data_IF_572859171498
#
_entry.id   IF_572859171498
#
_cell.length_a   1.000
_cell.length_b   1.000
_cell.length_c   1.000
_cell.angle_alpha   90.00
_cell.angle_beta   90.00
_cell.angle_gamma   90.00
#
_symmetry.space_group_name_H-M   'P 1'
#
loop_
_entity.id
_entity.type
_entity.pdbx_description
1 polymer ?
#
# COMPACT_ATOMS: atom_id res chain seq x y z
N UNK A 1 6.38 -72.41 28.11
CA UNK A 1 7.55 -71.87 27.51
C UNK A 1 7.66 -71.35 25.74
N UNK A 2 7.97 -70.56 25.74
CA UNK A 2 8.97 -69.32 26.30
C UNK A 2 8.22 -67.77 26.48
N UNK A 3 8.66 -66.60 27.19
CA UNK A 3 8.00 -65.81 27.22
C UNK A 3 9.20 -64.78 26.40
N UNK A 4 8.31 -63.73 25.79
CA UNK A 4 9.15 -62.89 24.78
C UNK A 4 8.23 -61.40 25.02
N UNK A 5 8.99 -60.47 25.91
CA UNK A 5 8.81 -59.03 26.15
C UNK A 5 9.54 -58.55 24.94
N UNK A 6 8.81 -57.53 24.62
CA UNK A 6 9.64 -56.58 23.62
C UNK A 6 9.22 -55.44 24.06
N UNK A 7 10.06 -54.40 24.76
CA UNK A 7 9.71 -52.99 24.98
C UNK A 7 9.04 -52.12 23.98
N UNK A 8 8.26 -51.28 24.27
CA UNK A 8 7.92 -50.32 23.44
C UNK A 8 8.39 -49.06 23.78
N UNK A 9 9.46 -48.55 23.22
CA UNK A 9 10.29 -47.00 23.50
C UNK A 9 9.16 -46.18 23.16
N UNK A 10 8.90 -45.22 23.90
CA UNK A 10 8.04 -43.96 23.86
C UNK A 10 9.01 -43.04 23.43
N UNK A 11 9.49 -42.95 22.30
CA UNK A 11 9.76 -41.30 21.57
C UNK A 11 9.27 -39.88 22.56
N UNK A 12 10.23 -39.38 23.19
CA UNK A 12 9.11 -38.26 23.75
C UNK A 12 9.77 -36.67 22.48
N UNK A 13 8.28 -36.42 21.96
CA UNK A 13 8.60 -35.19 21.11
C UNK A 13 8.72 -34.24 22.25
N UNK A 14 9.62 -33.26 22.34
CA UNK A 14 9.55 -32.35 23.09
C UNK A 14 9.42 -31.39 21.35
N UNK A 15 8.73 -30.32 22.28
CA UNK A 15 7.67 -29.36 21.80
C UNK A 15 9.09 -28.19 21.80
N UNK A 16 9.75 -27.78 20.75
CA UNK A 16 10.32 -26.50 21.27
C UNK A 16 9.28 -25.34 20.59
N UNK A 17 8.88 -24.63 22.05
CA UNK A 17 8.30 -23.05 22.03
C UNK A 17 9.30 -22.04 21.91
N UNK A 18 9.45 -21.80 20.28
CA UNK A 18 9.96 -20.11 20.03
C UNK A 18 9.37 -19.07 20.38
N UNK A 19 9.41 -19.01 21.53
CA UNK A 19 8.35 -17.45 21.67
C UNK A 19 9.84 -16.12 21.84
N UNK A 20 9.78 -15.00 21.75
CA UNK A 20 10.46 -14.07 21.87
C UNK A 20 11.62 -13.68 21.57
N UNK A 21 11.70 -12.85 20.71
CA UNK A 21 13.07 -11.66 20.66
C UNK A 21 12.53 -11.14 21.73
N UNK A 22 13.42 -10.71 22.32
CA UNK A 22 13.54 -9.74 23.88
C UNK A 22 13.96 -8.51 23.30
N UNK A 23 13.36 -7.50 22.70
CA UNK A 23 13.67 -5.90 23.00
C UNK A 23 13.58 -5.47 24.30
N UNK A 24 14.35 -4.62 24.69
CA UNK A 24 14.36 -4.36 26.11
C UNK A 24 13.82 -2.93 25.86
N UNK A 25 12.86 -3.10 26.89
CA UNK A 25 12.39 -1.48 27.52
C UNK A 25 13.08 -0.50 27.87
N UNK A 26 13.99 0.69 27.26
CA UNK A 26 14.51 1.54 27.44
C UNK A 26 13.56 2.73 27.89
N UNK A 27 12.94 3.52 29.02
CA UNK A 27 11.97 4.26 29.46
C UNK A 27 12.64 6.01 28.66
N UNK A 28 11.46 6.16 27.84
CA UNK A 28 11.99 8.03 27.66
C UNK A 28 10.84 8.32 26.85
N UNK A 29 9.59 8.87 27.74
CA UNK A 29 9.17 10.28 27.13
C UNK A 29 7.71 10.54 25.83
N UNK A 30 6.85 11.07 26.57
CA UNK A 30 5.34 10.80 25.89
C UNK A 30 5.66 12.02 24.29
N UNK A 31 5.60 11.42 23.50
CA UNK A 31 4.52 11.67 22.18
C UNK A 31 3.45 10.38 21.84
N UNK A 32 2.29 10.69 22.06
CA UNK A 32 1.28 9.87 21.12
C UNK A 32 2.03 9.09 19.35
N UNK A 33 2.89 8.19 19.58
CA UNK A 33 3.06 7.30 18.50
C UNK A 33 2.02 6.76 18.02
N UNK A 34 0.99 7.19 17.68
CA UNK A 34 -0.16 6.74 17.11
C UNK A 34 0.20 6.02 15.77
N UNK A 35 0.63 4.61 16.06
CA UNK A 35 1.33 3.73 15.29
C UNK A 35 -0.14 3.71 14.01
N UNK A 36 -0.04 4.70 12.93
CA UNK A 36 -0.91 4.37 11.70
C UNK A 36 -0.98 3.03 11.44
N UNK A 37 -2.62 2.37 11.29
CA UNK A 37 -2.80 1.00 11.19
C UNK A 37 -2.67 0.88 9.60
N UNK A 38 -1.72 0.07 9.10
CA UNK A 38 -2.18 0.28 7.17
C UNK A 38 -3.18 -1.27 6.82
N UNK A 39 -3.99 -0.41 6.05
CA UNK A 39 -4.67 -2.16 5.38
C UNK A 39 -4.26 -2.05 4.00
N UNK A 40 -4.52 -2.89 3.21
CA UNK A 40 -4.52 -3.17 1.99
C UNK A 40 -5.61 -3.21 1.44
N UNK A 41 -5.85 -2.56 0.19
CA UNK A 41 -6.69 -2.51 -0.57
C UNK A 41 -6.76 -2.59 -1.86
N UNK A 42 -7.85 -3.34 -2.76
CA UNK A 42 -7.40 -3.77 -4.53
C UNK A 42 -8.44 -3.09 -5.43
N UNK A 43 -8.89 -2.11 -4.73
CA UNK A 43 -10.05 -1.12 -5.52
C UNK A 43 -9.49 0.24 -5.73
N UNK A 44 -8.67 0.02 -6.38
CA UNK A 44 -7.82 1.17 -7.37
C UNK A 44 -7.27 0.83 -8.44
N UNK A 45 -7.12 2.08 -9.20
CA UNK A 45 -6.09 1.56 -10.46
C UNK A 45 -5.39 3.11 -10.55
N UNK A 46 -4.22 2.60 -11.17
CA UNK A 46 -3.87 3.97 -11.75
C UNK A 46 -3.47 3.38 -13.14
N UNK A 47 -4.74 4.71 -14.18
CA UNK A 47 -4.91 4.55 -15.49
C UNK A 47 -3.59 5.24 -16.40
N UNK A 48 -2.85 5.61 -15.97
CA UNK A 48 -1.91 6.63 -16.96
C UNK A 48 -0.65 6.76 -15.91
N UNK A 49 0.76 6.80 -16.37
CA UNK A 49 1.59 7.83 -15.58
C UNK A 49 2.49 8.82 -16.89
N UNK A 50 2.74 9.52 -16.79
CA UNK A 50 3.08 10.88 -17.80
C UNK A 50 2.49 10.54 -18.73
N UNK A 51 0.95 9.92 -18.87
CA UNK A 51 0.41 9.83 -20.80
C UNK A 51 0.90 8.76 -20.85
N UNK A 52 1.80 7.31 -20.07
CA UNK A 52 1.87 6.07 -20.62
C UNK A 52 1.15 5.08 -19.68
N UNK A 53 1.22 3.87 -20.36
CA UNK A 53 0.12 2.76 -19.74
C UNK A 53 1.38 1.55 -19.42
N UNK A 54 1.01 0.71 -18.65
CA UNK A 54 1.99 -0.66 -18.54
C UNK A 54 2.17 -1.41 -16.97
N UNK A 55 2.96 -2.09 -16.84
CA UNK A 55 3.58 -2.76 -16.09
C UNK A 55 4.94 -2.20 -15.56
N UNK A 56 5.72 -1.48 -16.54
CA UNK A 56 6.18 -0.77 -16.29
C UNK A 56 6.69 0.84 -17.12
N UNK A 57 6.82 2.01 -16.40
CA UNK A 57 6.60 2.98 -16.88
C UNK A 57 8.29 4.21 -16.41
N UNK A 58 8.82 4.68 -17.83
CA UNK A 58 9.88 5.02 -17.81
C UNK A 58 9.23 6.56 -17.95
N UNK A 59 9.69 7.77 -17.05
CA UNK A 59 9.97 8.63 -16.94
C UNK A 59 11.00 9.60 -17.03
N UNK A 60 11.18 11.02 -17.29
CA UNK A 60 12.00 11.60 -16.95
C UNK A 60 11.88 12.35 -15.96
N UNK A 61 12.94 12.92 -15.20
CA UNK A 61 12.80 13.82 -14.11
C UNK A 61 12.11 15.38 -14.76
N UNK A 62 11.30 15.88 -13.57
CA UNK A 62 10.66 16.87 -13.70
C UNK A 62 8.70 16.96 -13.55
N UNK A 63 7.95 17.44 -14.25
CA UNK A 63 6.88 17.56 -13.64
C UNK A 63 6.10 16.41 -14.37
N UNK A 64 5.27 15.56 -13.50
CA UNK A 64 4.63 14.21 -14.00
C UNK A 64 2.91 13.97 -13.52
N UNK A 65 2.29 13.70 -14.44
CA UNK A 65 0.91 13.50 -14.45
C UNK A 65 0.76 12.32 -13.62
N UNK A 66 0.17 11.76 -12.91
CA UNK A 66 -0.43 10.44 -12.44
C UNK A 66 -1.91 10.32 -12.51
N UNK A 67 -2.64 9.70 -13.40
CA UNK A 67 -4.64 9.67 -13.50
C UNK A 67 -4.62 7.88 -12.84
N UNK A 68 -5.77 8.44 -12.29
CA UNK A 68 -6.47 6.54 -11.66
C UNK A 68 -7.42 6.73 -11.20
N UNK A 69 -7.79 6.11 -10.12
CA UNK A 69 -8.81 6.11 -9.30
C UNK A 69 -8.94 4.90 -7.96
N UNK A 70 -9.52 5.25 -6.87
CA UNK A 70 -9.62 5.10 -5.77
C UNK A 70 -11.13 5.02 -5.25
N UNK A 71 -11.42 3.43 -4.75
CA UNK A 71 -12.20 3.80 -3.63
C UNK A 71 -12.10 3.31 -1.93
N UNK A 72 -12.64 4.53 -1.43
CA UNK A 72 -12.76 4.03 0.16
C UNK A 72 -13.74 2.65 0.23
N UNK A 73 -12.74 2.03 0.39
CA UNK A 73 -13.65 0.19 0.92
C UNK A 73 -14.33 0.48 2.32
N UNK A 74 -13.85 1.66 3.07
CA UNK A 74 -14.07 1.68 4.57
C UNK A 74 -15.62 1.81 4.36
N UNK A 75 -15.84 3.30 3.81
CA UNK A 75 -17.02 4.25 3.63
C UNK A 75 -17.65 3.42 2.80
N UNK A 76 -17.46 2.68 1.61
CA UNK A 76 -17.92 2.38 0.93
C UNK A 76 -18.36 3.63 0.05
N UNK A 77 -17.61 4.57 -0.28
CA UNK A 77 -17.77 5.89 -1.21
C UNK A 77 -16.49 6.13 -1.82
N UNK A 78 -16.60 7.48 -2.44
CA UNK A 78 -15.70 7.93 -3.07
C UNK A 78 -14.41 8.43 -1.41
N UNK A 79 -13.71 8.31 -1.95
CA UNK A 79 -12.34 8.68 -1.27
C UNK A 79 -12.52 10.58 -0.75
N UNK A 80 -12.32 10.49 0.96
CA UNK A 80 -12.49 12.15 0.98
C UNK A 80 -10.90 13.09 0.82
N UNK A 81 -9.85 11.76 1.00
CA UNK A 81 -8.23 12.74 1.17
C UNK A 81 -7.95 10.85 -0.53
N UNK A 82 -7.59 11.18 -0.81
CA UNK A 82 -6.21 10.46 -1.65
C UNK A 82 -4.75 10.81 -1.98
N UNK A 83 -3.98 10.14 -1.24
CA UNK A 83 -2.41 10.71 -1.66
C UNK A 83 -1.85 9.84 -2.37
N UNK A 84 -1.03 9.95 -3.60
CA UNK A 84 -0.04 9.25 -3.95
C UNK A 84 1.67 8.79 -3.66
N UNK A 85 1.68 7.88 -3.18
CA UNK A 85 2.99 7.68 -2.49
C UNK A 85 3.56 6.74 -3.69
N UNK A 86 5.35 7.48 -3.47
CA UNK A 86 6.27 6.84 -4.59
C UNK A 86 7.39 6.34 -3.53
N UNK A 87 7.92 5.20 -3.52
CA UNK A 87 8.46 4.54 -2.85
C UNK A 87 9.53 3.86 -3.59
N UNK A 88 10.77 4.57 -3.16
CA UNK A 88 12.14 4.14 -3.80
C UNK A 88 13.30 3.15 -3.30
N UNK A 89 14.73 2.92 -3.68
CA UNK A 89 15.19 1.62 -2.80
C UNK A 89 15.54 2.27 -1.41
N UNK A 90 15.40 3.64 -1.41
CA UNK A 90 15.60 4.22 0.06
C UNK A 90 14.65 3.78 1.32
N UNK A 91 13.30 3.03 0.44
CA UNK A 91 12.76 2.89 1.67
C UNK A 91 11.83 3.94 2.57
N UNK A 92 12.23 5.32 1.86
CA UNK A 92 11.17 6.29 2.56
C UNK A 92 10.55 6.31 1.28
N UNK A 93 8.71 6.95 1.46
CA UNK A 93 8.01 7.51 0.76
C UNK A 93 7.85 8.29 0.63
N UNK A 94 7.87 9.21 -1.20
CA UNK A 94 7.58 10.46 -1.11
C UNK A 94 6.15 10.76 -1.30
N UNK A 95 5.49 11.29 -0.45
CA UNK A 95 4.02 11.40 -0.44
C UNK A 95 3.51 12.85 -1.16
N UNK A 96 2.43 12.83 -2.49
CA UNK A 96 2.14 14.20 -3.05
C UNK A 96 0.17 13.94 -2.51
N UNK A 97 -0.24 15.03 -2.37
CA UNK A 97 -1.32 15.24 -1.87
C UNK A 97 -2.30 15.95 -2.67
N UNK A 98 -3.96 16.23 -2.71
CA UNK A 98 -4.94 17.18 -3.15
C UNK A 98 -4.35 17.16 -4.96
N UNK A 99 -4.96 16.03 -5.37
CA UNK A 99 -5.27 15.84 -6.57
C UNK A 99 -6.62 16.52 -7.35
N UNK A 100 -6.52 16.80 -8.87
CA UNK A 100 -7.54 17.18 -9.14
C UNK A 100 -8.80 16.21 -9.19
N UNK A 101 -9.82 15.92 -8.52
CA UNK A 101 -10.86 15.25 -8.69
C UNK A 101 -11.46 14.86 -9.88
N UNK A 102 -11.25 13.34 -10.41
CA UNK A 102 -12.53 13.38 -11.77
C UNK A 102 -13.47 12.35 -11.92
N UNK A 103 -14.57 12.70 -12.36
CA UNK A 103 -15.38 11.83 -12.38
C UNK A 103 -15.43 10.37 -12.90
N UNK A 104 -15.85 9.60 -12.63
CA UNK A 104 -15.79 8.03 -13.32
C UNK A 104 -16.87 7.56 -12.83
N UNK A 105 -17.83 7.95 -13.95
CA UNK A 105 -19.16 7.54 -14.38
C UNK A 105 -19.25 5.92 -14.41
N UNK A 106 -17.97 5.40 -14.62
CA UNK A 106 -17.70 3.78 -15.30
C UNK A 106 -17.47 2.92 -14.15
N UNK A 107 -17.05 4.02 -13.12
CA UNK A 107 -17.48 3.47 -11.35
C UNK A 107 -18.63 2.49 -10.94
N UNK A 108 -19.21 3.83 -11.46
CA UNK A 108 -21.12 4.49 -10.74
C UNK A 108 -21.65 2.91 -11.71
N UNK A 109 -21.57 2.82 -13.15
CA UNK A 109 -21.95 2.03 -13.68
C UNK A 109 -21.50 -0.03 -13.32
N UNK A 110 -20.04 0.20 -13.02
CA UNK A 110 -19.82 -1.15 -12.98
C UNK A 110 -19.91 -1.19 -11.51
N UNK A 111 -20.35 -0.91 -10.23
CA UNK A 111 -20.19 -1.30 -8.93
C UNK A 111 -22.30 -1.16 -8.58
N UNK A 112 -22.68 0.00 -9.01
CA UNK A 112 -24.24 0.47 -9.35
C UNK A 112 -23.91 1.10 -7.88
N UNK A 113 -23.50 1.80 -7.86
CA UNK A 113 -22.68 2.64 -6.65
C UNK A 113 -22.97 3.83 -6.95
N UNK A 114 -23.76 4.87 -6.51
CA UNK A 114 -23.65 6.24 -7.12
C UNK A 114 -22.06 7.27 -6.53
N UNK A 115 -22.19 7.13 -4.97
CA UNK A 115 -21.18 7.52 -4.70
C UNK A 115 -19.32 7.42 -4.84
N UNK A 116 -19.99 6.46 -6.41
CA UNK A 116 -18.34 6.14 -6.79
C UNK A 116 -17.99 7.30 -7.70
N UNK A 117 -18.54 8.55 -8.41
CA UNK A 117 -18.64 9.13 -8.89
C UNK A 117 -17.47 10.10 -9.02
N UNK A 118 -16.96 10.22 -7.67
CA UNK A 118 -15.85 10.96 -7.43
C UNK A 118 -14.26 10.45 -7.19
N UNK A 119 -14.51 9.01 -7.87
CA UNK A 119 -13.59 8.36 -7.13
C UNK A 119 -12.13 8.69 -8.10
N UNK A 120 -12.02 9.00 -9.23
CA UNK A 120 -11.19 9.50 -9.60
C UNK A 120 -9.97 10.62 -9.10
N UNK A 121 -8.74 10.49 -9.88
CA UNK A 121 -7.57 11.07 -9.46
C UNK A 121 -6.73 12.01 -10.41
N UNK A 122 -5.84 12.77 -10.61
CA UNK A 122 -5.27 13.35 -11.28
C UNK A 122 -3.84 14.20 -10.62
N UNK A 123 -2.87 13.39 -10.35
CA UNK A 123 -1.95 14.11 -9.62
C UNK A 123 -0.69 14.53 -10.68
N UNK A 124 -0.53 15.89 -10.08
CA UNK A 124 0.85 16.59 -10.42
C UNK A 124 1.60 16.29 -10.04
N UNK A 125 3.13 15.55 -10.24
CA UNK A 125 3.91 15.75 -9.05
C UNK A 125 5.05 16.14 -9.74
N UNK A 126 6.05 17.02 -9.18
CA UNK A 126 7.18 16.89 -9.22
C UNK A 126 8.24 16.35 -9.03
N UNK A 127 8.76 15.57 -10.04
CA UNK A 127 10.00 14.21 -9.28
C UNK A 127 11.43 14.68 -9.85
N UNK A 128 11.40 15.99 -9.95
CA UNK A 128 12.87 17.00 -10.12
C UNK A 128 13.73 16.20 -8.93
N UNK A 129 12.97 15.95 -7.98
CA UNK A 129 14.37 16.38 -6.47
C UNK A 129 14.36 14.82 -6.49
N UNK A 130 13.96 13.86 -6.84
CA UNK A 130 13.62 12.26 -6.93
C UNK A 130 15.01 11.79 -7.45
N UNK A 131 15.83 10.86 -6.88
CA UNK A 131 17.21 10.28 -7.57
C UNK A 131 16.44 9.21 -8.90
N UNK A 132 16.77 8.96 -9.56
CA UNK A 132 16.61 8.49 -10.90
C UNK A 132 16.24 6.78 -9.99
N UNK A 133 15.90 5.88 -10.86
CA UNK A 133 15.65 4.78 -10.26
C UNK A 133 14.34 4.16 -10.54
N UNK A 134 13.98 2.85 -9.89
CA UNK A 134 12.79 2.08 -9.58
C UNK A 134 12.00 2.57 -8.92
N UNK A 135 10.88 3.07 -8.13
CA UNK A 135 9.71 3.63 -8.06
C UNK A 135 8.47 2.33 -7.91
N UNK A 136 8.34 1.97 -6.32
CA UNK A 136 6.72 1.58 -5.91
C UNK A 136 5.85 2.49 -6.01
N UNK A 137 4.66 2.67 -7.19
CA UNK A 137 3.57 3.46 -6.82
C UNK A 137 2.39 3.12 -6.07
N UNK A 138 2.17 3.62 -5.24
CA UNK A 138 0.91 3.62 -3.91
C UNK A 138 0.13 4.52 -4.14
N UNK A 139 -1.49 4.12 -4.15
CA UNK A 139 -2.42 5.30 -3.83
C UNK A 139 -2.66 4.84 -2.35
N UNK A 140 -2.82 6.40 -1.32
CA UNK A 140 -3.32 5.71 0.17
C UNK A 140 -4.28 6.54 0.33
N UNK A 141 -5.37 6.08 0.98
CA UNK A 141 -6.41 6.34 1.37
C UNK A 141 -6.55 6.81 2.83
N UNK A 142 -6.20 8.41 3.49
CA UNK A 142 -6.21 8.54 4.81
C UNK A 142 -7.52 8.07 5.25
N UNK A 143 -7.22 7.44 6.64
CA UNK A 143 -8.88 7.49 7.63
C UNK A 143 -8.22 7.76 9.00
N UNK A 144 -9.22 8.04 10.12
CA UNK A 144 -8.95 8.64 11.40
C UNK A 144 -7.73 7.72 11.80
N UNK A 145 -7.74 6.46 12.15
CA UNK A 145 -6.74 5.53 13.24
C UNK A 145 -5.45 4.82 12.00
N UNK A 146 -6.32 4.71 10.51
CA UNK A 146 -5.97 3.83 9.75
C UNK A 146 -5.97 4.49 8.45
N UNK A 147 -5.30 3.78 7.38
CA UNK A 147 -5.08 3.92 5.79
C UNK A 147 -5.01 2.93 4.97
N UNK A 148 -6.12 3.03 3.96
CA UNK A 148 -5.81 1.97 3.03
C UNK A 148 -5.02 1.92 2.22
N UNK A 149 -3.65 0.97 1.89
CA UNK A 149 -3.05 1.50 0.21
C UNK A 149 -3.10 0.25 -0.49
N UNK A 150 -3.43 1.41 -1.50
CA UNK A 150 -3.61 0.02 -2.82
C UNK A 150 -2.15 0.74 -3.32
N UNK A 151 -1.50 -0.69 -3.59
CA UNK A 151 -0.11 -1.09 -4.25
C UNK A 151 -0.54 -1.21 -5.99
N UNK A 152 -0.12 -0.06 -6.27
CA UNK A 152 -0.27 -0.27 -8.04
C UNK A 152 0.72 -1.84 -8.63
N UNK A 153 0.15 -2.21 -9.72
CA UNK A 153 1.63 -3.07 -9.84
C UNK A 153 2.38 -2.88 -10.99
N UNK A 154 2.48 -1.20 -11.24
CA UNK A 154 3.22 -0.61 -12.03
C UNK A 154 4.27 -0.23 -11.18
N UNK A 155 5.42 -0.49 -12.08
CA UNK A 155 6.80 -0.31 -11.35
C UNK A 155 7.40 0.96 -12.18
N UNK A 156 7.06 2.35 -11.95
CA UNK A 156 8.04 3.50 -12.20
C UNK A 156 9.47 3.84 -12.20
N UNK A 157 9.57 4.04 -13.41
CA UNK A 157 11.38 4.36 -13.42
C UNK A 157 11.60 5.40 -13.70
N UNK A 158 12.21 6.01 -13.26
CA UNK A 158 12.62 7.44 -13.31
C UNK A 158 14.09 7.45 -13.72
N UNK A 159 14.08 8.35 -15.07
CA UNK A 159 15.69 8.75 -15.91
C UNK A 159 15.89 9.82 -15.72
#
# INVERSE_FOLDING_TARGET
>A
MYKMIAALSFLAITSAAITGCNEKEGNKENVANTKTIHYSSDKCAVDSIGGKTGSTVYVAKGMVQFNGWAIDTTNQSAPKEIRLRLTGYKGTATTFKNPTIVDRPDLVKAFGNEKFLKSGFSFTADLSSLESGGYSVVTEIPGENSSLLCQSRILLVIE
#
